data_IF_184146450037
#
_entry.id   IF_184146450037
#
_cell.length_a   1.000
_cell.length_b   1.000
_cell.length_c   1.000
_cell.angle_alpha   90.00
_cell.angle_beta   90.00
_cell.angle_gamma   90.00
#
_symmetry.space_group_name_H-M   'P 1'
#
loop_
_entity.id
_entity.type
_entity.pdbx_description
1 polymer ?
#
# COMPACT_ATOMS: atom_id res chain seq x y z
N UNK A 1 9.50 -7.97 7.83
CA UNK A 1 8.35 -7.05 8.68
C UNK A 1 8.98 -6.20 8.66
N UNK A 2 7.27 -5.35 8.14
CA UNK A 2 7.19 -4.11 8.59
C UNK A 2 6.18 -3.47 9.31
N UNK A 3 7.52 -2.92 10.45
CA UNK A 3 6.25 -2.39 12.02
C UNK A 3 5.46 -1.65 11.65
N UNK A 4 5.29 -0.48 10.59
CA UNK A 4 3.95 0.61 10.93
C UNK A 4 2.93 -0.13 10.04
N UNK A 5 3.25 -1.04 9.19
CA UNK A 5 2.03 -2.16 8.86
C UNK A 5 1.26 -2.82 9.96
N UNK A 6 1.80 -2.68 11.03
CA UNK A 6 1.07 -3.95 11.88
C UNK A 6 0.22 -2.94 12.47
N UNK A 7 0.31 -1.88 12.82
CA UNK A 7 -0.96 -0.90 13.37
C UNK A 7 -2.40 -0.85 12.77
N UNK A 8 -3.08 0.00 13.21
CA UNK A 8 -3.94 0.04 12.44
C UNK A 8 -4.76 1.49 11.62
N UNK A 9 -3.19 2.25 10.96
CA UNK A 9 -3.64 3.46 10.46
C UNK A 9 -2.72 3.16 9.02
N UNK A 10 -3.43 1.85 8.58
CA UNK A 10 -3.46 1.63 6.70
C UNK A 10 -4.75 1.03 6.54
N UNK A 11 -4.81 0.83 5.13
CA UNK A 11 -5.62 0.45 4.32
C UNK A 11 -4.72 -0.52 3.00
N UNK A 12 -5.43 -1.66 3.02
CA UNK A 12 -5.31 -2.71 2.17
C UNK A 12 -6.24 -2.65 1.20
N UNK A 13 -5.54 -3.36 -0.01
CA UNK A 13 -6.07 -3.05 -1.19
C UNK A 13 -6.04 -2.46 -2.21
N UNK A 14 -6.30 -2.60 -3.90
CA UNK A 14 -6.32 -1.36 -4.48
C UNK A 14 -7.03 -0.51 -4.17
N UNK A 15 -8.14 -0.62 -3.89
CA UNK A 15 -9.66 0.46 -4.04
C UNK A 15 -9.13 1.63 -2.92
N UNK A 16 -8.95 0.85 -1.78
CA UNK A 16 -8.84 1.65 -0.97
C UNK A 16 -7.66 2.30 -0.94
N UNK A 17 -6.62 1.68 -1.39
CA UNK A 17 -5.33 2.23 -1.33
C UNK A 17 -5.41 3.54 -2.50
N UNK A 18 -5.82 4.03 -3.28
CA UNK A 18 -6.80 5.03 -4.19
C UNK A 18 -7.39 5.99 -3.73
N UNK A 19 -8.37 5.38 -2.97
CA UNK A 19 -8.95 6.31 -1.65
C UNK A 19 -8.29 7.08 -0.79
N UNK A 20 -7.28 6.44 -0.83
CA UNK A 20 -6.48 7.09 0.27
C UNK A 20 -5.30 8.08 -0.08
N UNK A 21 -4.61 8.09 -1.21
CA UNK A 21 -4.09 8.68 -2.20
C UNK A 21 -5.08 9.85 -2.51
N UNK A 22 -6.28 9.47 -2.92
CA UNK A 22 -6.96 10.83 -3.80
C UNK A 22 -7.40 11.74 -2.43
N UNK A 23 -7.96 11.07 -1.40
CA UNK A 23 -7.82 12.02 -0.02
C UNK A 23 -6.77 12.32 0.34
N UNK A 24 -6.06 12.25 -0.15
CA UNK A 24 -4.31 13.14 0.07
C UNK A 24 -3.90 12.67 1.98
N UNK A 25 -4.51 11.14 2.53
CA UNK A 25 -4.22 10.51 3.52
C UNK A 25 -3.22 9.79 3.57
N UNK A 26 -2.39 9.47 2.40
CA UNK A 26 -1.60 8.41 2.05
C UNK A 26 0.08 9.14 3.07
N UNK A 27 0.53 8.49 3.87
CA UNK A 27 2.28 8.58 3.93
C UNK A 27 2.65 8.01 3.31
N UNK A 28 2.70 6.45 2.84
CA UNK A 28 3.58 6.10 2.30
C UNK A 28 2.21 4.63 1.49
N UNK A 29 3.13 4.34 0.24
CA UNK A 29 2.22 3.37 -0.63
C UNK A 29 3.37 1.86 -0.84
N UNK A 30 2.91 1.33 0.03
CA UNK A 30 3.54 -0.25 -0.44
C UNK A 30 2.97 -0.86 -1.43
N UNK A 31 3.70 -1.74 -2.36
CA UNK A 31 3.55 -2.24 -3.31
C UNK A 31 4.27 -3.78 -3.39
N UNK A 32 3.23 -4.89 -3.51
CA UNK A 32 3.93 -6.46 -3.87
C UNK A 32 4.34 -6.26 -5.12
N UNK A 33 6.11 -6.88 -5.51
CA UNK A 33 6.39 -6.58 -6.39
C UNK A 33 6.04 -7.95 -7.59
N UNK A 34 5.74 -8.82 -7.61
CA UNK A 34 4.93 -10.00 -7.60
C UNK A 34 3.57 -10.02 -8.06
N UNK A 35 2.76 -8.90 -7.56
CA UNK A 35 1.53 -8.31 -8.34
C UNK A 35 1.29 -8.25 -9.51
N UNK A 36 0.18 -7.76 -10.43
CA UNK A 36 -0.25 -7.00 -11.56
C UNK A 36 0.30 -6.15 -11.79
N UNK A 37 1.39 -5.61 -12.62
CA UNK A 37 1.76 -4.39 -13.12
C UNK A 37 0.72 -3.43 -13.29
N UNK A 38 -0.67 -3.97 -14.17
CA UNK A 38 -1.48 -3.11 -14.48
C UNK A 38 -2.24 -2.88 -13.30
N UNK A 39 -2.54 -3.69 -12.13
CA UNK A 39 -3.13 -3.52 -10.92
C UNK A 39 -2.41 -2.15 -10.27
N UNK A 40 -0.94 -1.90 -10.47
CA UNK A 40 0.05 -1.32 -9.40
C UNK A 40 0.55 0.09 -10.22
N UNK A 41 0.39 0.16 -11.49
CA UNK A 41 0.78 0.92 -12.25
C UNK A 41 0.02 2.66 -11.92
N UNK A 42 -1.48 2.44 -11.96
CA UNK A 42 -2.21 3.65 -11.91
C UNK A 42 -1.59 4.47 -10.70
N UNK A 43 -1.35 3.17 -9.73
CA UNK A 43 -1.12 3.36 -7.83
C UNK A 43 0.03 4.11 -7.74
N UNK A 44 0.92 3.87 -8.25
CA UNK A 44 2.00 4.03 -8.36
C UNK A 44 2.11 5.90 -9.28
N UNK A 45 1.70 6.08 -10.10
CA UNK A 45 1.53 7.33 -10.63
C UNK A 45 0.64 7.70 -9.68
N UNK A 46 -0.51 8.01 -9.34
CA UNK A 46 -1.08 8.60 -8.47
C UNK A 46 0.26 9.00 -7.13
N UNK A 47 0.74 8.36 -6.70
CA UNK A 47 1.82 8.41 -5.47
C UNK A 47 2.76 9.84 -5.79
N UNK A 48 3.31 9.05 -7.16
CA UNK A 48 4.10 9.78 -7.17
C UNK A 48 3.75 11.31 -7.72
N UNK A 49 2.40 11.40 -8.33
CA UNK A 49 2.19 12.91 -8.64
C UNK A 49 1.93 13.63 -7.40
N UNK A 50 1.21 12.50 -6.15
CA UNK A 50 1.50 13.58 -4.84
C UNK A 50 2.10 13.61 -4.03
N UNK A 51 3.24 13.10 -4.28
CA UNK A 51 4.89 13.36 -3.73
C UNK A 51 4.82 12.35 -2.62
N UNK A 52 4.42 11.06 -2.73
CA UNK A 52 4.16 10.22 -1.93
C UNK A 52 5.02 9.00 -1.85
N UNK A 53 5.71 8.53 -0.95
CA UNK A 53 6.58 8.04 -1.19
C UNK A 53 6.48 6.52 -1.69
N UNK A 54 7.28 5.65 -2.18
CA UNK A 54 6.63 4.13 -2.34
C UNK A 54 7.61 3.43 -2.23
N UNK A 55 7.17 1.94 -1.52
CA UNK A 55 8.22 0.90 -1.21
C UNK A 55 7.91 -0.30 -1.80
N UNK A 56 9.20 -1.05 -1.90
CA UNK A 56 8.67 -2.16 -2.63
C UNK A 56 8.66 -3.20 -1.45
N UNK A 57 7.46 -4.25 -1.52
CA UNK A 57 8.04 -5.32 -1.19
C UNK A 57 8.21 -6.30 -1.81
N UNK A 58 8.89 -7.54 -1.50
CA UNK A 58 8.64 -8.89 -2.87
C UNK A 58 7.88 -9.58 -2.76
N UNK A 59 7.17 -10.03 -2.22
CA UNK A 59 5.78 -10.53 -2.24
C UNK A 59 4.67 -10.06 -1.67
N UNK A 60 3.38 -10.42 -3.00
CA UNK A 60 1.59 -10.31 -1.62
C UNK A 60 1.93 -10.57 -0.47
N UNK A 61 2.77 -12.31 -0.56
CA UNK A 61 2.40 -12.82 0.89
C UNK A 61 3.39 -12.22 1.77
N UNK A 62 4.18 -11.62 2.08
CA UNK A 62 5.28 -10.89 2.80
C UNK A 62 4.21 -9.78 2.79
N UNK A 63 3.73 -9.00 1.85
CA UNK A 63 2.96 -7.58 2.43
C UNK A 63 1.83 -8.03 3.55
N UNK A 64 0.76 -8.95 3.51
CA UNK A 64 -0.01 -9.51 3.73
C UNK A 64 0.32 -9.84 5.09
N UNK A 65 1.41 -10.62 5.22
CA UNK A 65 1.78 -10.80 6.72
C UNK A 65 2.11 -9.64 7.35
N UNK A 66 2.57 -8.52 6.87
CA UNK A 66 2.93 -7.32 7.49
C UNK A 66 1.81 -6.63 7.95
N UNK A 67 0.80 -6.78 7.12
CA UNK A 67 -0.59 -5.76 7.95
C UNK A 67 -1.34 -6.73 8.59
N UNK A 68 -1.19 -8.26 9.08
CA UNK A 68 -1.78 -8.56 9.65
C UNK A 68 -2.74 -9.81 9.41
N UNK A 69 -3.11 -10.00 7.74
CA UNK A 69 -3.94 -10.47 7.14
C UNK A 69 -3.33 -11.79 6.63
N UNK A 70 -4.30 -12.45 6.74
CA UNK A 70 -4.06 -14.19 6.28
C UNK A 70 -4.22 -14.46 4.73
N UNK A 71 -4.31 -13.35 3.74
CA UNK A 71 -3.86 -14.14 2.21
C UNK A 71 -3.44 -12.58 1.76
N UNK A 72 -2.71 -12.93 0.65
CA UNK A 72 -1.47 -11.91 0.36
C UNK A 72 -2.35 -10.48 -0.08
N UNK A 73 -1.44 -9.76 -0.67
CA UNK A 73 -2.13 -8.18 -0.53
C UNK A 73 -1.02 -7.77 -1.71
N UNK A 74 -1.68 -7.10 -2.99
CA UNK A 74 -0.99 -6.13 -3.45
C UNK A 74 -0.48 -5.04 -3.46
N UNK A 75 -1.12 -4.76 -2.59
CA UNK A 75 -1.07 -3.10 -2.41
C UNK A 75 -1.26 -2.45 -0.81
N UNK A 76 -0.65 -1.48 -0.38
CA UNK A 76 -1.10 -1.11 0.89
C UNK A 76 -0.94 0.40 1.12
N UNK A 77 -1.46 1.12 1.94
CA UNK A 77 -1.43 2.62 2.45
C UNK A 77 -1.20 2.76 3.86
N UNK A 78 -0.43 3.08 4.23
CA UNK A 78 0.28 3.73 5.63
C UNK A 78 -0.45 5.50 5.47
N UNK A 79 -1.32 5.15 6.34
CA UNK A 79 -2.11 6.83 6.11
C UNK A 79 -2.25 7.29 7.67
N UNK A 80 -2.57 8.78 7.63
CA UNK A 80 -2.39 9.60 8.20
C UNK A 80 -2.35 9.26 9.74
N UNK A 81 -2.38 9.19 10.89
CA UNK A 81 -3.17 9.38 12.19
C UNK A 81 -4.30 10.60 12.62
N UNK A 82 -5.29 9.95 13.01
CA UNK A 82 -6.46 10.50 13.35
C UNK A 82 -7.88 10.74 12.40
#
# INVERSE_FOLDING_TARGET
>A
MIPELSGSNKVVGAKQAKRALVAGRAVRLYVAMDADPRLLQPLVQEAVNRQVPVSQVPTMKELGAACGIAVGAAVAVLTKEG
#
